data_IF_832539414674
#
_entry.id   IF_832539414674
#
_cell.length_a   1.000
_cell.length_b   1.000
_cell.length_c   1.000
_cell.angle_alpha   90.00
_cell.angle_beta   90.00
_cell.angle_gamma   90.00
#
_symmetry.space_group_name_H-M   'P 1'
#
loop_
_entity.id
_entity.type
_entity.pdbx_description
1 polymer ?
#
# COMPACT_ATOMS: atom_id res chain seq x y z
N UNK A 1 35.31 25.26 3.13
CA UNK A 1 33.95 24.55 3.70
C UNK A 1 33.40 22.89 2.46
N UNK A 2 33.65 21.92 2.55
CA UNK A 2 33.40 21.07 1.44
C UNK A 2 31.86 20.73 2.25
N UNK A 3 30.96 21.32 1.44
CA UNK A 3 29.41 21.06 1.21
C UNK A 3 28.51 19.82 1.72
N UNK A 4 28.07 19.81 2.32
CA UNK A 4 26.54 18.81 2.26
C UNK A 4 26.34 18.39 0.89
N UNK A 5 25.99 17.71 0.74
CA UNK A 5 26.07 16.68 -0.78
C UNK A 5 24.60 15.35 -0.33
N UNK A 6 23.06 16.09 -1.17
CA UNK A 6 22.39 15.14 -0.37
C UNK A 6 22.32 14.66 -2.12
N UNK A 7 22.63 13.72 -2.18
CA UNK A 7 22.39 12.78 -3.26
C UNK A 7 20.46 12.03 -3.45
N UNK A 8 19.98 12.37 -4.68
CA UNK A 8 18.37 11.77 -4.86
C UNK A 8 19.09 10.71 -5.71
N UNK A 9 18.99 9.71 -5.17
CA UNK A 9 18.47 8.25 -6.28
C UNK A 9 17.03 8.19 -6.55
N UNK A 10 16.96 7.76 -7.76
CA UNK A 10 15.21 6.60 -7.87
C UNK A 10 15.17 5.54 -6.62
N UNK A 11 14.26 5.81 -6.01
CA UNK A 11 14.44 4.38 -5.10
C UNK A 11 15.09 3.94 -3.94
N UNK A 12 16.07 5.12 -3.61
CA UNK A 12 16.61 5.09 -2.25
C UNK A 12 17.49 6.78 -1.95
N UNK A 13 16.89 7.26 -0.99
CA UNK A 13 17.48 8.40 -0.45
C UNK A 13 18.42 8.51 0.75
N UNK A 14 19.42 8.60 0.71
CA UNK A 14 20.26 8.52 1.46
C UNK A 14 20.80 10.11 1.94
N UNK A 15 20.77 10.42 3.42
CA UNK A 15 21.53 11.49 3.74
C UNK A 15 22.92 10.98 4.30
N UNK A 16 23.98 11.52 3.71
CA UNK A 16 25.45 11.39 3.41
C UNK A 16 25.91 12.72 4.34
N UNK A 17 26.05 11.88 5.73
CA UNK A 17 26.27 12.67 6.85
C UNK A 17 27.97 12.78 6.92
N UNK A 18 29.26 13.43 6.97
CA UNK A 18 30.06 13.42 7.28
C UNK A 18 30.32 13.42 9.37
N UNK A 19 31.01 12.90 9.62
CA UNK A 19 30.83 12.13 10.97
C UNK A 19 32.08 13.74 11.58
N UNK A 20 31.69 14.73 12.59
CA UNK A 20 32.80 15.28 12.53
C UNK A 20 33.60 14.50 13.58
N UNK A 21 34.63 14.26 13.23
CA UNK A 21 35.82 13.79 13.81
C UNK A 21 37.11 14.04 15.29
N UNK A 22 36.12 15.13 15.71
CA UNK A 22 36.91 16.26 16.67
C UNK A 22 36.09 16.15 17.97
N UNK A 23 36.83 15.29 18.86
CA UNK A 23 36.86 15.18 19.92
C UNK A 23 35.99 15.93 21.28
N UNK A 24 36.37 17.59 20.62
CA UNK A 24 36.37 18.64 21.89
C UNK A 24 34.74 19.44 21.43
N UNK A 25 34.63 18.51 20.23
CA UNK A 25 33.35 19.16 19.64
C UNK A 25 32.08 18.71 20.33
N UNK A 26 32.14 18.01 21.39
CA UNK A 26 30.91 16.70 21.84
C UNK A 26 29.53 17.81 22.39
N UNK A 27 30.29 18.88 23.19
CA UNK A 27 29.39 20.10 23.92
C UNK A 27 27.92 20.46 22.64
N UNK A 28 27.35 20.85 22.52
CA UNK A 28 26.07 21.02 21.48
C UNK A 28 25.56 20.53 20.62
N UNK A 29 26.19 19.18 20.35
CA UNK A 29 25.73 18.24 18.88
C UNK A 29 24.76 16.92 19.45
N UNK A 30 24.32 17.00 18.55
CA UNK A 30 23.25 15.75 18.61
C UNK A 30 23.80 14.53 18.38
N UNK A 31 23.53 13.07 19.28
CA UNK A 31 24.33 11.96 18.54
C UNK A 31 22.73 11.33 18.59
N UNK A 32 23.52 11.16 17.11
CA UNK A 32 22.18 9.92 16.32
C UNK A 32 22.94 8.33 16.38
N UNK A 33 22.46 7.65 16.79
CA UNK A 33 23.31 6.16 16.75
C UNK A 33 22.41 5.24 16.43
N UNK A 34 22.47 4.49 14.91
CA UNK A 34 21.79 3.83 14.19
C UNK A 34 22.49 2.24 14.59
N UNK A 35 21.21 1.69 15.20
CA UNK A 35 21.56 -0.24 15.98
C UNK A 35 21.53 -0.64 14.22
N UNK A 36 22.31 -1.36 13.61
CA UNK A 36 22.11 -2.32 13.10
C UNK A 36 22.33 -3.96 13.55
N UNK A 37 20.61 -4.58 13.39
CA UNK A 37 21.47 -5.75 13.95
C UNK A 37 20.91 -6.76 12.94
N UNK A 38 22.19 -7.23 12.34
CA UNK A 38 22.70 -8.49 11.81
C UNK A 38 22.61 -9.84 12.30
N UNK A 39 22.32 -10.95 12.19
CA UNK A 39 22.31 -11.91 12.26
C UNK A 39 23.94 -12.84 13.15
N UNK A 40 24.65 -12.19 13.02
CA UNK A 40 25.87 -11.93 13.50
C UNK A 40 26.40 -11.08 14.80
N UNK A 41 25.54 -10.22 15.01
CA UNK A 41 25.56 -9.65 16.00
C UNK A 41 24.86 -8.13 15.92
N UNK A 42 25.15 -7.22 16.71
CA UNK A 42 24.44 -5.75 16.79
C UNK A 42 25.56 -4.96 16.73
N UNK A 43 25.83 -4.06 15.69
CA UNK A 43 27.07 -3.14 14.89
C UNK A 43 26.20 -1.60 15.38
N UNK A 44 27.06 -0.70 16.12
CA UNK A 44 26.26 0.84 16.46
C UNK A 44 27.11 1.58 15.66
N UNK A 45 26.76 2.14 15.25
CA UNK A 45 27.23 3.51 14.19
C UNK A 45 26.47 4.58 14.93
N UNK A 46 27.67 5.56 15.15
CA UNK A 46 27.13 6.78 16.26
C UNK A 46 28.24 8.25 15.21
N UNK A 47 26.98 9.04 15.07
CA UNK A 47 26.96 10.53 14.29
C UNK A 47 26.89 11.49 15.36
N UNK A 48 27.50 12.34 14.93
CA UNK A 48 27.66 13.59 15.80
C UNK A 48 26.82 14.55 14.95
N UNK A 49 25.49 15.28 15.01
CA UNK A 49 25.17 16.20 14.34
C UNK A 49 24.89 17.56 14.95
N UNK A 50 25.51 18.70 14.44
CA UNK A 50 25.62 20.38 14.33
C UNK A 50 23.99 20.72 14.44
N UNK A 51 23.71 21.79 15.10
CA UNK A 51 22.48 22.44 14.77
C UNK A 51 21.67 22.29 13.51
N UNK A 52 22.70 22.68 12.85
CA UNK A 52 22.32 22.78 11.31
C UNK A 52 21.80 22.00 10.47
N UNK A 53 22.65 20.33 11.07
CA UNK A 53 22.17 19.21 10.14
C UNK A 53 20.69 18.64 10.88
N UNK A 54 21.09 18.79 11.76
CA UNK A 54 19.92 18.33 13.20
C UNK A 54 18.79 19.25 12.58
N UNK A 55 18.30 20.42 11.88
CA UNK A 55 17.80 21.13 11.22
C UNK A 55 17.37 20.64 10.27
N UNK A 56 17.86 20.29 9.05
CA UNK A 56 17.79 19.61 7.56
C UNK A 56 17.29 18.18 8.07
N UNK A 57 18.47 17.65 9.01
CA UNK A 57 17.13 16.06 9.20
C UNK A 57 16.05 16.15 9.94
N UNK A 58 15.93 16.63 10.11
CA UNK A 58 14.00 16.94 10.88
C UNK A 58 13.24 17.24 9.70
N UNK A 59 13.28 18.33 9.11
CA UNK A 59 12.49 19.12 7.81
C UNK A 59 13.01 17.71 6.87
N UNK A 60 13.82 17.24 6.53
CA UNK A 60 13.84 15.86 5.59
C UNK A 60 12.66 14.67 6.48
N UNK A 61 12.84 14.21 7.18
CA UNK A 61 12.14 13.04 8.12
C UNK A 61 10.46 13.61 8.20
N UNK A 62 10.64 15.20 8.56
CA UNK A 62 8.61 15.94 8.41
C UNK A 62 8.36 15.10 7.24
N UNK A 63 8.90 15.94 6.58
CA UNK A 63 8.76 15.67 4.97
C UNK A 63 8.44 14.13 4.19
N UNK A 64 9.30 13.41 4.69
CA UNK A 64 9.19 12.17 4.10
C UNK A 64 7.75 11.36 4.77
N UNK A 65 7.67 12.22 6.32
CA UNK A 65 6.54 11.37 7.45
C UNK A 65 5.42 11.79 6.56
N UNK A 66 5.43 12.63 6.46
CA UNK A 66 3.94 13.28 5.43
C UNK A 66 3.84 12.90 4.61
N UNK A 67 4.65 12.79 3.43
CA UNK A 67 4.08 12.08 2.40
C UNK A 67 3.78 11.06 2.45
N UNK A 68 4.52 9.35 3.38
CA UNK A 68 4.09 8.86 3.48
C UNK A 68 2.74 8.61 4.42
N UNK A 69 2.36 9.71 5.41
CA UNK A 69 1.38 9.60 5.66
C UNK A 69 0.07 9.41 4.43
N UNK A 70 0.85 10.30 3.84
CA UNK A 70 -0.69 10.94 2.94
C UNK A 70 -1.04 9.61 1.96
N UNK A 71 0.05 8.57 1.79
CA UNK A 71 -0.04 7.40 1.41
C UNK A 71 -1.17 6.68 1.44
N UNK A 72 -0.56 6.64 3.25
CA UNK A 72 -1.22 5.47 3.76
C UNK A 72 -3.02 6.06 4.16
N UNK A 73 -3.09 6.99 4.18
CA UNK A 73 -4.31 7.79 3.82
C UNK A 73 -5.13 7.44 3.01
N UNK A 74 -4.15 7.91 1.61
CA UNK A 74 -5.28 7.64 0.44
C UNK A 74 -5.17 5.74 0.23
N UNK A 75 -4.30 4.83 0.28
CA UNK A 75 -4.41 3.73 0.49
C UNK A 75 -5.51 3.16 1.41
N UNK A 76 -6.01 4.37 2.46
CA UNK A 76 -6.66 3.35 3.66
C UNK A 76 -8.63 3.84 2.88
N UNK A 77 -8.85 5.13 2.53
CA UNK A 77 -9.48 5.44 1.69
C UNK A 77 -10.19 4.85 0.46
N UNK A 78 -9.02 4.39 -0.67
CA UNK A 78 -9.40 3.52 -1.40
C UNK A 78 -10.07 1.92 -0.82
N UNK A 79 -9.59 1.56 -0.52
CA UNK A 79 -9.91 0.19 0.40
C UNK A 79 -11.01 0.17 1.31
N UNK A 80 -11.47 1.15 1.73
CA UNK A 80 -12.61 1.64 2.34
C UNK A 80 -14.04 2.18 0.62
N UNK A 81 -13.11 2.98 0.41
CA UNK A 81 -13.96 2.68 -1.41
C UNK A 81 -14.60 0.79 -1.74
N UNK A 82 -13.77 0.27 -1.56
CA UNK A 82 -13.73 -0.78 -2.45
C UNK A 82 -14.66 -1.68 -1.76
N UNK A 83 -14.73 -1.95 -0.41
CA UNK A 83 -15.45 -2.10 0.54
C UNK A 83 -16.76 -1.96 0.28
N UNK A 84 -17.02 -0.62 0.21
CA UNK A 84 -18.43 -0.10 0.28
C UNK A 84 -19.15 -0.72 -0.90
N UNK A 85 -18.61 -0.33 -2.03
CA UNK A 85 -18.57 -0.90 -3.68
C UNK A 85 -18.97 -2.33 -3.49
N UNK A 86 -18.39 -3.28 -3.15
CA UNK A 86 -18.45 -4.79 -2.87
C UNK A 86 -20.05 -4.72 -1.74
N UNK A 87 -19.91 -3.97 -0.75
CA UNK A 87 -20.98 -3.95 0.35
C UNK A 87 -22.38 -3.72 -0.72
N UNK A 88 -22.39 -2.74 -1.31
CA UNK A 88 -23.52 -1.82 -1.94
C UNK A 88 -24.18 -3.04 -3.05
N UNK A 89 -23.28 -3.68 -3.66
CA UNK A 89 -23.25 -4.53 -4.67
C UNK A 89 -24.34 -6.10 -4.14
N UNK A 90 -23.43 -6.07 -2.89
CA UNK A 90 -24.33 -7.61 -2.21
C UNK A 90 -25.89 -7.55 -1.98
N UNK A 91 -25.62 -5.91 -1.49
CA UNK A 91 -27.11 -5.95 -0.54
C UNK A 91 -28.12 -5.75 -1.86
N UNK A 92 -27.85 -4.83 -3.15
CA UNK A 92 -28.40 -4.79 -4.23
C UNK A 92 -28.36 -6.20 -5.06
N UNK A 93 -27.84 -6.88 -5.14
CA UNK A 93 -27.98 -8.22 -5.38
C UNK A 93 -28.56 -8.95 -5.01
N UNK A 94 -28.67 -8.95 -3.10
CA UNK A 94 -29.82 -9.68 -2.70
C UNK A 94 -30.69 -9.31 -2.54
N UNK A 95 -31.18 -8.20 -2.56
CA UNK A 95 -32.86 -7.75 -2.68
C UNK A 95 -33.39 -8.41 -4.44
N UNK A 96 -32.60 -7.89 -5.14
CA UNK A 96 -33.17 -8.41 -6.58
C UNK A 96 -32.99 -10.25 -6.75
N UNK A 97 -32.22 -10.39 -6.00
CA UNK A 97 -32.59 -12.06 -6.03
C UNK A 97 -31.34 -12.03 -7.57
N UNK A 98 -30.63 -11.50 -8.00
CA UNK A 98 -30.28 -11.25 -9.62
C UNK A 98 -28.61 -10.57 -9.37
N UNK A 99 -27.57 -10.80 -9.80
CA UNK A 99 -26.84 -9.88 -10.48
C UNK A 99 -26.34 -9.68 -11.75
N UNK A 100 -26.12 -8.73 -11.83
CA UNK A 100 -26.11 -7.71 -13.78
C UNK A 100 -24.73 -8.26 -14.15
N UNK A 101 -24.46 -8.21 -15.39
CA UNK A 101 -23.28 -7.79 -15.79
C UNK A 101 -22.65 -6.51 -15.54
N UNK A 102 -23.00 -5.07 -15.40
CA UNK A 102 -22.62 -4.27 -14.62
C UNK A 102 -21.99 -4.33 -13.25
N UNK A 103 -23.35 -5.06 -12.36
CA UNK A 103 -22.68 -5.24 -11.29
C UNK A 103 -21.20 -6.48 -11.10
N UNK A 104 -21.19 -7.22 -12.00
CA UNK A 104 -19.93 -7.99 -12.05
C UNK A 104 -18.56 -7.27 -12.66
N UNK A 105 -19.07 -6.21 -13.85
CA UNK A 105 -18.05 -5.53 -14.24
C UNK A 105 -17.43 -4.30 -12.81
N UNK A 106 -18.61 -3.92 -12.08
CA UNK A 106 -18.33 -2.96 -11.09
C UNK A 106 -17.12 -4.24 -9.97
N UNK A 107 -17.76 -4.90 -9.67
CA UNK A 107 -16.81 -5.49 -8.73
C UNK A 107 -15.66 -6.60 -9.44
N UNK A 108 -15.28 -6.23 -10.47
CA UNK A 108 -13.67 -6.98 -11.23
C UNK A 108 -13.30 -5.39 -11.24
N UNK A 109 -13.66 -4.25 -11.35
CA UNK A 109 -12.90 -2.92 -11.56
C UNK A 109 -12.25 -2.67 -10.06
N UNK A 110 -12.90 -3.23 -8.69
CA UNK A 110 -12.24 -3.17 -7.87
C UNK A 110 -11.02 -4.15 -7.24
N UNK A 111 -11.10 -5.01 -8.41
CA UNK A 111 -10.16 -6.22 -7.94
C UNK A 111 -10.25 -7.40 -7.54
N UNK A 112 -12.10 -7.38 -7.35
CA UNK A 112 -12.19 -8.69 -6.60
C UNK A 112 -12.12 -9.90 -7.75
N UNK A 113 -12.05 -11.23 -7.40
CA UNK A 113 -11.60 -12.29 -7.89
C UNK A 113 -13.12 -12.61 -8.55
N UNK A 114 -14.12 -12.19 -8.93
CA UNK A 114 -15.97 -12.54 -8.72
C UNK A 114 -15.47 -13.00 -9.96
N UNK A 115 -15.00 -12.52 -11.47
CA UNK A 115 -15.12 -13.32 -12.68
C UNK A 115 -14.23 -14.70 -12.83
N UNK A 116 -13.46 -14.85 -12.07
CA UNK A 116 -12.62 -15.83 -12.06
C UNK A 116 -13.21 -17.11 -11.28
N UNK A 117 -13.65 -16.52 -10.22
CA UNK A 117 -15.16 -17.42 -9.34
C UNK A 117 -16.03 -18.43 -10.17
N UNK A 118 -17.11 -16.99 -10.81
CA UNK A 118 -17.52 -17.35 -11.45
C UNK A 118 -17.66 -18.40 -12.94
N UNK A 119 -16.37 -18.17 -13.51
CA UNK A 119 -16.27 -19.23 -14.40
C UNK A 119 -15.70 -20.46 -14.29
N UNK A 120 -15.33 -20.75 -12.99
CA UNK A 120 -15.40 -22.11 -12.21
C UNK A 120 -16.89 -22.31 -12.46
N UNK A 121 -17.53 -22.18 -11.54
CA UNK A 121 -18.82 -22.61 -11.14
C UNK A 121 -19.78 -23.04 -12.17
N UNK A 122 -19.36 -21.51 -13.47
CA UNK A 122 -20.37 -22.43 -14.64
C UNK A 122 -19.28 -23.22 -15.69
N UNK A 123 -18.30 -23.72 -14.94
CA UNK A 123 -16.96 -24.31 -16.14
C UNK A 123 -17.38 -24.00 -17.51
N UNK A 124 -16.95 -22.23 -17.57
CA UNK A 124 -16.48 -21.87 -18.98
C UNK A 124 -15.47 -20.64 -18.55
N UNK A 125 -14.82 -20.53 -19.51
CA UNK A 125 -13.88 -19.48 -19.99
C UNK A 125 -14.42 -18.21 -19.10
N UNK A 126 -13.10 -17.22 -18.28
CA UNK A 126 -13.36 -15.93 -17.63
C UNK A 126 -13.81 -15.12 -18.49
N UNK A 127 -13.34 -15.16 -20.03
CA UNK A 127 -13.75 -14.12 -20.83
C UNK A 127 -15.54 -13.83 -21.16
N UNK A 128 -16.20 -15.06 -20.64
CA UNK A 128 -17.29 -15.69 -21.61
C UNK A 128 -18.42 -15.17 -20.57
N UNK A 129 -17.90 -14.89 -19.14
CA UNK A 129 -18.71 -14.63 -18.11
C UNK A 129 -19.57 -13.08 -18.15
N UNK A 130 -19.03 -12.33 -18.23
CA UNK A 130 -19.68 -10.86 -18.95
C UNK A 130 -20.60 -11.04 -20.02
N UNK A 131 -20.90 -11.83 -21.16
CA UNK A 131 -21.61 -12.06 -22.31
C UNK A 131 -22.63 -12.98 -21.44
N UNK A 132 -22.61 -13.87 -20.96
CA UNK A 132 -23.65 -15.00 -20.35
C UNK A 132 -24.26 -14.13 -19.30
N UNK A 133 -24.04 -12.83 -18.48
CA UNK A 133 -24.82 -12.47 -17.56
C UNK A 133 -25.18 -11.33 -18.46
N UNK A 134 -25.17 -10.83 -19.28
CA UNK A 134 -25.70 -9.72 -20.42
C UNK A 134 -26.50 -10.44 -20.64
N UNK A 135 -26.75 -11.27 -21.22
CA UNK A 135 -27.16 -12.26 -21.83
C UNK A 135 -28.64 -13.06 -20.68
N UNK A 136 -28.52 -13.12 -19.97
CA UNK A 136 -29.27 -13.46 -18.61
C UNK A 136 -28.70 -13.03 -17.49
N UNK A 137 -29.52 -12.36 -16.46
CA UNK A 137 -28.63 -12.35 -15.01
C UNK A 137 -28.31 -13.29 -13.90
N UNK A 138 -27.31 -13.44 -13.38
CA UNK A 138 -26.94 -14.67 -12.83
C UNK A 138 -27.28 -14.74 -11.49
N UNK A 139 -27.89 -15.77 -10.99
CA UNK A 139 -28.52 -16.07 -9.63
C UNK A 139 -27.24 -15.44 -8.54
N UNK A 140 -27.80 -14.67 -7.17
CA UNK A 140 -27.77 -14.44 -6.38
C UNK A 140 -26.78 -14.95 -5.71
N UNK A 141 -27.13 -15.98 -5.40
CA UNK A 141 -26.46 -17.22 -4.79
C UNK A 141 -24.98 -17.75 -4.86
N UNK A 142 -24.97 -17.03 -6.62
CA UNK A 142 -23.40 -17.51 -6.69
C UNK A 142 -22.80 -16.26 -6.42
N UNK A 143 -23.05 -15.12 -6.54
CA UNK A 143 -22.35 -14.06 -5.44
C UNK A 143 -22.37 -14.19 -3.99
N UNK A 144 -23.31 -14.81 -3.33
CA UNK A 144 -23.01 -15.47 -1.57
C UNK A 144 -22.02 -16.37 -1.18
N UNK A 145 -22.26 -17.23 -2.59
CA UNK A 145 -21.36 -18.68 -1.95
C UNK A 145 -19.79 -18.19 -2.20
N UNK A 146 -19.30 -16.88 -2.64
CA UNK A 146 -18.57 -16.32 -3.17
C UNK A 146 -17.77 -15.02 -2.11
N UNK A 147 -18.94 -14.44 -1.72
CA UNK A 147 -18.67 -12.63 -0.63
C UNK A 147 -17.65 -13.06 0.07
N UNK A 148 -17.37 -14.03 0.82
CA UNK A 148 -16.04 -13.81 1.87
C UNK A 148 -14.98 -13.60 1.03
N UNK A 149 -14.62 -14.60 -0.21
CA UNK A 149 -13.48 -14.85 -1.11
C UNK A 149 -13.00 -13.61 -1.48
N UNK A 150 -13.89 -12.61 -2.05
CA UNK A 150 -14.04 -11.50 -2.45
C UNK A 150 -14.01 -10.76 -1.67
N UNK A 151 -14.11 -10.68 -0.24
CA UNK A 151 -14.38 -9.60 1.00
C UNK A 151 -12.84 -9.87 1.10
N UNK A 152 -12.27 -11.13 1.65
CA UNK A 152 -10.63 -11.28 2.29
C UNK A 152 -9.56 -10.76 0.95
N UNK A 153 -10.11 -10.78 -0.41
CA UNK A 153 -9.28 -10.19 -1.62
C UNK A 153 -9.16 -8.42 -1.29
N UNK A 154 -10.08 -8.27 -0.69
CA UNK A 154 -10.24 -6.59 -0.70
C UNK A 154 -9.13 -6.21 0.53
N UNK A 155 -8.71 -6.78 1.72
CA UNK A 155 -8.23 -6.82 2.73
C UNK A 155 -6.74 -7.45 2.22
N UNK A 156 -6.15 -7.71 0.92
CA UNK A 156 -5.13 -8.58 0.63
C UNK A 156 -3.78 -7.86 -0.16
N UNK A 157 -4.62 -6.95 -0.68
CA UNK A 157 -4.03 -6.41 -1.98
C UNK A 157 -2.49 -5.61 -0.71
N UNK A 158 -1.38 -6.01 -1.38
CA UNK A 158 -0.27 -5.81 -0.54
C UNK A 158 -0.57 -3.87 -1.19
N UNK A 159 0.79 -3.17 -0.05
CA UNK A 159 0.90 -1.96 -0.52
C UNK A 159 1.56 -1.83 -2.00
N UNK A 160 1.14 -1.43 -3.09
CA UNK A 160 1.78 -1.60 -4.03
C UNK A 160 3.40 -1.33 -4.23
N UNK A 161 3.89 -2.30 -4.80
CA UNK A 161 5.11 -2.85 -5.04
C UNK A 161 5.91 -1.45 -5.30
N UNK A 162 5.78 -0.15 -5.73
CA UNK A 162 6.03 0.54 -6.15
C UNK A 162 6.19 1.95 -4.89
N UNK A 163 6.12 1.29 -3.67
CA UNK A 163 5.65 2.18 -2.58
C UNK A 163 6.99 1.70 -1.28
N UNK A 164 7.07 0.80 -1.89
CA UNK A 164 8.33 0.16 -0.81
C UNK A 164 9.82 0.44 -1.28
N UNK A 165 10.20 1.02 -2.44
CA UNK A 165 11.57 1.50 -2.89
C UNK A 165 11.47 3.09 -2.46
#
# INVERSE_FOLDING_TARGET
MKDLRIKQTPGKSFIDLKPTKDDHIRQNNLLLSVNEWSGEGSKVCSIYLNIEQTSVLYEYLKSFLEEKGEVLAYHHQEIKEKKRMLNDVYEESKDSGLITSGQINNLSKIGVPIVSLLAKDLQVPAHEIIAIAESNPLPFALLNKHFRTCWESVLTEPLPSNYLF
#
